data_IF_142707084130
#
_entry.id   IF_142707084130
#
_cell.length_a   1.000
_cell.length_b   1.000
_cell.length_c   1.000
_cell.angle_alpha   90.00
_cell.angle_beta   90.00
_cell.angle_gamma   90.00
#
_symmetry.space_group_name_H-M   'P 1'
#
loop_
_entity.id
_entity.type
_entity.pdbx_description
1 polymer ?
#
# COMPACT_ATOMS: atom_id res chain seq x y z
N UNK A 1 30.12 -20.49 22.30
CA UNK A 1 29.04 -19.75 22.43
C UNK A 1 28.50 -19.67 20.79
N UNK A 2 27.60 -20.60 20.85
CA UNK A 2 26.65 -20.12 18.95
C UNK A 2 26.38 -18.86 18.62
N UNK A 3 27.09 -17.84 17.54
CA UNK A 3 26.41 -16.62 16.94
C UNK A 3 25.31 -17.22 16.09
N UNK A 4 24.19 -16.28 17.18
CA UNK A 4 23.25 -16.91 16.49
C UNK A 4 23.15 -15.95 15.28
N UNK A 5 22.81 -16.47 13.83
CA UNK A 5 22.56 -16.29 12.76
C UNK A 5 21.22 -15.32 12.85
N UNK A 6 21.91 -13.70 12.44
CA UNK A 6 20.87 -12.62 11.86
C UNK A 6 20.04 -12.85 10.95
N UNK A 7 18.94 -13.56 11.08
CA UNK A 7 18.03 -13.80 10.18
C UNK A 7 16.97 -12.63 10.15
N UNK A 8 17.00 -11.72 8.78
CA UNK A 8 16.71 -10.75 8.86
C UNK A 8 14.89 -11.06 8.64
N UNK A 9 14.15 -10.78 9.35
CA UNK A 9 12.66 -11.11 9.64
C UNK A 9 11.87 -10.24 8.30
N UNK A 10 10.90 -10.29 8.14
CA UNK A 10 9.98 -9.35 7.11
C UNK A 10 9.94 -8.23 8.04
N UNK A 11 10.01 -6.96 7.31
CA UNK A 11 10.39 -5.83 7.42
C UNK A 11 9.37 -5.02 8.38
N UNK A 12 8.50 -5.55 8.81
CA UNK A 12 6.86 -5.18 9.13
C UNK A 12 6.62 -6.57 10.38
N UNK A 13 6.23 -6.96 11.16
CA UNK A 13 5.31 -7.50 11.79
C UNK A 13 4.13 -7.62 11.79
N UNK A 14 3.38 -9.21 11.52
CA UNK A 14 1.89 -9.02 11.32
C UNK A 14 1.12 -8.12 12.18
N UNK A 15 0.14 -7.55 11.88
CA UNK A 15 -0.80 -6.22 12.18
C UNK A 15 0.02 -4.89 12.19
N UNK A 16 1.12 -4.61 12.02
CA UNK A 16 2.03 -3.41 12.17
C UNK A 16 1.33 -2.56 10.60
N UNK A 17 1.46 -1.34 11.27
CA UNK A 17 1.26 -0.09 9.83
C UNK A 17 2.48 -0.28 9.24
N UNK A 18 2.73 -0.47 7.68
CA UNK A 18 3.71 -0.42 6.88
C UNK A 18 3.84 0.27 5.51
N UNK A 19 2.68 1.04 5.59
CA UNK A 19 2.79 1.71 4.22
C UNK A 19 1.61 2.53 4.33
N UNK A 20 1.54 3.74 3.62
CA UNK A 20 0.18 4.70 3.24
C UNK A 20 -0.19 5.01 1.78
N UNK A 21 -1.21 5.18 1.63
CA UNK A 21 -0.76 5.74 0.18
C UNK A 21 -2.39 6.68 0.02
N UNK A 22 -2.43 7.75 -0.74
CA UNK A 22 -3.48 8.59 -0.95
C UNK A 22 -3.79 8.02 -2.53
N UNK A 23 -5.03 7.68 -2.66
CA UNK A 23 -5.67 7.52 -3.69
C UNK A 23 -6.51 8.64 -3.61
N UNK A 24 -6.37 9.57 -4.87
CA UNK A 24 -6.89 10.26 -5.37
C UNK A 24 -7.47 10.20 -7.06
N UNK A 25 -8.58 11.42 -7.45
CA UNK A 25 -9.42 11.46 -8.13
C UNK A 25 -8.39 12.26 -9.50
N UNK A 26 -7.39 12.69 -9.23
CA UNK A 26 -6.15 13.68 -9.74
C UNK A 26 -5.26 14.18 -9.14
N UNK A 27 -4.38 12.88 -9.96
CA UNK A 27 -2.78 12.68 -9.60
C UNK A 27 -2.07 14.49 -9.51
N UNK A 28 -1.87 15.09 -10.72
CA UNK A 28 -0.97 16.27 -10.66
C UNK A 28 -1.93 17.40 -9.72
N UNK A 29 -2.82 17.70 -9.06
CA UNK A 29 -3.72 18.23 -8.72
C UNK A 29 -3.94 17.88 -6.98
N UNK A 30 -3.82 17.01 -6.90
CA UNK A 30 -3.00 16.40 -5.63
C UNK A 30 -1.56 16.40 -5.12
N UNK A 31 -0.86 15.97 -5.90
CA UNK A 31 0.71 16.63 -6.40
C UNK A 31 0.74 17.61 -5.55
N UNK A 32 0.39 18.59 -6.27
CA UNK A 32 0.73 20.51 -6.31
C UNK A 32 -0.12 20.98 -5.05
N UNK A 33 -1.24 20.19 -4.50
CA UNK A 33 -1.93 20.44 -3.63
C UNK A 33 -0.59 20.17 -2.23
N UNK A 34 -0.48 18.76 -2.34
CA UNK A 34 0.07 18.44 -0.70
C UNK A 34 1.65 18.84 -0.81
N UNK A 35 2.70 19.09 -2.11
CA UNK A 35 3.71 20.02 -2.15
C UNK A 35 3.50 21.40 -1.41
N UNK A 36 2.48 22.07 -2.30
CA UNK A 36 2.24 23.34 -1.47
C UNK A 36 1.90 23.61 -0.27
N UNK A 37 1.21 22.58 0.29
CA UNK A 37 0.55 22.84 2.08
C UNK A 37 2.02 22.41 2.84
N UNK A 38 2.38 20.85 2.11
CA UNK A 38 3.43 20.26 3.34
C UNK A 38 4.63 20.56 2.91
N UNK A 39 4.98 21.01 1.71
CA UNK A 39 6.04 20.83 1.10
C UNK A 39 6.81 19.70 0.86
N UNK A 40 5.84 18.62 0.84
CA UNK A 40 6.56 17.10 0.12
C UNK A 40 6.87 17.41 -1.02
N UNK A 41 7.77 16.83 -1.44
CA UNK A 41 8.81 16.16 -2.42
C UNK A 41 8.38 14.72 -3.08
N UNK A 42 7.86 14.62 -5.04
CA UNK A 42 7.25 12.81 -5.10
C UNK A 42 7.73 13.12 -6.20
N UNK A 43 8.52 11.40 -6.31
CA UNK A 43 9.31 10.82 -7.12
C UNK A 43 8.77 9.99 -7.78
N UNK A 44 9.00 9.10 -8.86
CA UNK A 44 8.08 8.38 -9.35
C UNK A 44 9.15 7.36 -8.53
N UNK A 45 7.76 6.00 -8.32
CA UNK A 45 8.39 4.98 -8.09
C UNK A 45 9.10 4.00 -8.91
N UNK A 46 10.34 3.62 -8.71
CA UNK A 46 10.85 2.20 -8.91
C UNK A 46 10.54 0.81 -9.18
N UNK A 47 9.31 0.65 -8.11
CA UNK A 47 8.92 -0.41 -7.67
C UNK A 47 7.25 -1.15 -8.42
N UNK A 48 6.98 0.24 -8.87
CA UNK A 48 5.33 0.40 -9.93
C UNK A 48 6.23 0.30 -11.07
N UNK A 49 5.19 -0.54 -12.29
CA UNK A 49 5.01 -0.88 -13.08
C UNK A 49 5.28 0.49 -14.13
N UNK A 50 6.12 0.50 -15.51
CA UNK A 50 5.77 2.08 -16.03
C UNK A 50 4.55 2.44 -16.53
N UNK A 51 4.00 1.94 -16.63
CA UNK A 51 2.40 2.34 -17.16
C UNK A 51 1.65 2.69 -15.92
N UNK A 52 1.60 2.82 -14.74
CA UNK A 52 1.09 2.86 -12.95
C UNK A 52 1.70 4.08 -12.98
N UNK A 53 1.13 5.45 -12.94
CA UNK A 53 1.56 6.74 -12.12
C UNK A 53 1.31 6.73 -11.01
N UNK A 54 2.65 6.21 -10.08
CA UNK A 54 2.58 6.01 -8.48
C UNK A 54 3.79 6.87 -8.38
N UNK A 55 3.42 7.78 -7.32
CA UNK A 55 4.21 9.07 -6.94
C UNK A 55 4.70 8.95 -5.54
N UNK A 56 5.93 7.74 -5.19
CA UNK A 56 6.49 8.01 -3.50
C UNK A 56 6.36 9.50 -3.39
N UNK A 57 5.87 10.11 -1.86
CA UNK A 57 6.88 11.08 -1.34
C UNK A 57 7.36 10.93 0.00
N UNK A 58 8.06 11.81 -0.01
CA UNK A 58 8.97 12.28 1.13
C UNK A 58 8.49 13.35 2.31
N UNK A 59 7.96 12.83 3.04
CA UNK A 59 7.42 13.58 4.36
C UNK A 59 8.50 14.22 5.41
N UNK A 60 8.59 15.51 5.45
CA UNK A 60 9.99 15.52 6.96
C UNK A 60 11.78 16.00 5.72
N UNK A 61 11.74 15.56 4.75
CA UNK A 61 12.79 15.44 4.15
C UNK A 61 13.68 13.78 4.18
N UNK A 62 13.79 13.02 5.09
CA UNK A 62 13.87 11.77 5.22
C UNK A 62 14.69 11.27 3.93
N UNK A 63 14.13 11.38 2.90
CA UNK A 63 15.24 10.96 1.75
C UNK A 63 14.88 9.26 1.59
N UNK A 64 13.69 8.55 2.46
CA UNK A 64 13.11 7.81 1.98
C UNK A 64 11.50 7.78 1.74
N UNK A 65 10.84 7.18 1.25
CA UNK A 65 9.63 7.31 0.59
C UNK A 65 8.83 6.90 1.82
N UNK A 66 8.18 8.00 2.43
CA UNK A 66 6.85 7.80 3.66
C UNK A 66 5.37 6.71 3.41
N UNK A 67 5.64 7.31 1.78
CA UNK A 67 4.25 6.71 1.52
C UNK A 67 4.17 7.09 -0.07
N UNK A 68 2.58 6.66 -0.66
CA UNK A 68 2.65 7.28 -1.75
C UNK A 68 1.54 8.17 -2.47
N UNK A 69 0.93 8.94 -3.62
CA UNK A 69 -0.07 8.88 -4.27
C UNK A 69 0.03 8.44 -5.74
N UNK A 70 -1.46 7.75 -5.98
CA UNK A 70 -2.08 7.52 -7.40
C UNK A 70 -3.30 7.89 -7.63
N UNK A 71 -3.87 7.79 -9.10
CA UNK A 71 -4.91 8.40 -9.14
C UNK A 71 -5.40 7.10 -9.67
N UNK A 72 -6.66 6.20 -8.62
CA UNK A 72 -8.00 5.32 -9.37
C UNK A 72 -7.91 5.56 -10.11
N UNK A 73 -8.90 4.21 -10.87
CA UNK A 73 -8.93 4.28 -12.36
C UNK A 73 -10.44 2.74 -12.18
N UNK A 74 -11.46 2.88 -12.57
CA UNK A 74 -12.43 1.79 -12.96
C UNK A 74 -11.73 0.23 -13.14
N UNK A 75 -10.46 0.17 -13.69
CA UNK A 75 -10.24 -0.93 -14.18
C UNK A 75 -9.66 -1.43 -12.94
N UNK A 76 -8.98 -0.95 -12.10
CA UNK A 76 -8.76 -1.62 -10.91
C UNK A 76 -9.54 -1.95 -9.65
N UNK A 77 -10.71 -1.53 -9.98
CA UNK A 77 -11.97 -2.40 -9.16
C UNK A 77 -13.13 -2.88 -10.04
N UNK A 78 -12.76 -3.74 -11.19
CA UNK A 78 -13.00 -4.46 -11.84
C UNK A 78 -14.52 -3.81 -12.69
N UNK A 79 -14.75 -2.39 -12.57
CA UNK A 79 -16.10 -2.00 -13.07
C UNK A 79 -16.89 -1.53 -12.18
N UNK A 80 -17.04 -2.65 -10.32
CA UNK A 80 -17.64 -1.59 -9.74
C UNK A 80 -17.40 -0.02 -9.31
N UNK A 81 -18.30 0.48 -8.72
CA UNK A 81 -17.96 1.86 -8.60
C UNK A 81 -17.03 2.07 -7.59
N UNK A 82 -15.89 2.69 -8.23
CA UNK A 82 -14.95 3.25 -7.54
C UNK A 82 -15.00 4.00 -5.84
N UNK A 83 -14.29 3.45 -5.25
CA UNK A 83 -14.08 4.04 -3.84
C UNK A 83 -14.15 5.57 -3.87
N UNK A 84 -14.87 6.82 -3.10
CA UNK A 84 -14.34 7.72 -2.68
C UNK A 84 -13.17 8.22 -2.81
N UNK A 85 -12.11 9.36 -3.02
CA UNK A 85 -11.03 9.40 -2.58
C UNK A 85 -10.95 9.29 -1.55
N UNK A 86 -9.56 8.80 -0.80
CA UNK A 86 -9.08 8.34 0.44
C UNK A 86 -7.80 8.53 0.71
N UNK A 87 -7.36 8.28 1.89
CA UNK A 87 -6.05 7.73 2.70
C UNK A 87 -5.95 6.29 3.10
N UNK A 88 -5.24 5.31 2.23
CA UNK A 88 -5.71 3.96 2.96
C UNK A 88 -3.92 3.87 3.47
N UNK A 89 -4.28 3.01 4.48
CA UNK A 89 -3.16 2.48 5.50
C UNK A 89 -3.19 1.21 5.01
N UNK A 90 -1.69 0.79 4.81
CA UNK A 90 -1.24 -0.71 4.63
C UNK A 90 -0.94 -1.34 6.11
N UNK A 91 -2.01 -2.54 6.33
CA UNK A 91 -1.34 -3.04 7.39
C UNK A 91 -0.85 -4.70 6.94
N UNK A 92 0.64 -5.02 7.94
CA UNK A 92 1.57 -5.96 7.30
C UNK A 92 0.96 -7.74 7.69
N UNK A 93 0.85 -8.15 7.13
CA UNK A 93 0.06 -9.69 6.95
C UNK A 93 1.11 -10.65 6.96
N UNK A 94 0.92 -11.80 7.49
CA UNK A 94 2.22 -12.90 6.81
C UNK A 94 1.45 -13.39 4.97
N UNK A 95 0.45 -13.49 5.22
CA UNK A 95 -0.48 -14.25 4.61
C UNK A 95 -1.75 -13.38 3.69
N UNK A 96 -2.04 -12.60 2.71
CA UNK A 96 -2.68 -11.82 2.69
C UNK A 96 -4.24 -12.68 1.68
N UNK A 97 -4.29 -13.79 1.67
CA UNK A 97 -5.65 -14.33 0.99
C UNK A 97 -6.22 -14.88 2.66
N UNK A 98 -5.45 -15.66 3.15
CA UNK A 98 -6.15 -15.89 4.77
C UNK A 98 -6.22 -14.67 5.25
N UNK A 99 -5.51 -13.44 5.81
CA UNK A 99 -6.18 -12.51 6.31
C UNK A 99 -7.42 -11.96 5.35
N UNK A 100 -7.57 -12.00 4.16
CA UNK A 100 -8.48 -11.17 3.86
C UNK A 100 -9.76 -12.24 3.76
N UNK A 101 -10.00 -13.36 3.54
CA UNK A 101 -10.84 -14.91 3.88
C UNK A 101 -11.39 -14.30 5.63
N UNK A 102 -10.15 -14.28 6.47
CA UNK A 102 -10.62 -13.99 8.07
C UNK A 102 -11.53 -12.78 8.44
N UNK A 103 -11.00 -11.69 7.50
CA UNK A 103 -11.65 -10.38 7.59
C UNK A 103 -13.14 -10.39 6.53
N UNK A 104 -13.23 -11.19 5.66
CA UNK A 104 -14.61 -11.15 5.25
C UNK A 104 -15.65 -11.87 6.13
N UNK A 105 -15.18 -13.43 6.34
CA UNK A 105 -15.76 -14.06 7.56
C UNK A 105 -15.89 -13.20 8.53
N UNK A 106 -15.66 -12.01 9.42
CA UNK A 106 -15.79 -11.16 10.69
C UNK A 106 -16.59 -9.76 10.21
N UNK A 107 -17.17 -10.03 8.72
CA UNK A 107 -17.70 -8.69 8.18
C UNK A 107 -17.22 -7.48 7.47
N UNK A 108 -15.79 -8.24 6.84
CA UNK A 108 -15.36 -7.05 5.85
C UNK A 108 -15.70 -6.91 4.65
N UNK A 109 -15.77 -5.89 4.08
CA UNK A 109 -16.62 -5.69 2.67
C UNK A 109 -14.95 -5.90 2.04
N UNK A 110 -14.58 -6.43 0.80
CA UNK A 110 -13.77 -6.72 0.01
C UNK A 110 -13.75 -5.34 -1.38
N UNK A 111 -13.02 -4.31 -1.49
CA UNK A 111 -13.30 -3.64 -2.49
C UNK A 111 -12.15 -4.02 -3.72
N UNK A 112 -11.00 -4.38 -3.25
CA UNK A 112 -10.32 -5.14 -4.32
C UNK A 112 -9.59 -6.34 -3.67
N UNK A 113 -9.92 -7.43 -4.28
CA UNK A 113 -9.23 -8.91 -3.70
C UNK A 113 -8.13 -9.05 -3.49
N UNK A 114 -7.48 -10.08 -2.81
CA UNK A 114 -5.96 -10.35 -3.27
C UNK A 114 -5.09 -10.02 -4.36
N UNK A 115 -4.48 -9.44 -5.13
CA UNK A 115 -3.83 -9.49 -5.93
C UNK A 115 -2.22 -9.51 -5.61
N UNK A 116 -1.51 -9.81 -6.31
CA UNK A 116 0.42 -9.74 -6.59
C UNK A 116 0.63 -8.16 -7.30
N UNK A 117 1.56 -8.00 -6.64
CA UNK A 117 2.04 -6.39 -6.69
C UNK A 117 3.71 -6.93 -7.09
N UNK A 118 4.14 -7.06 -8.55
CA UNK A 118 5.44 -7.69 -9.23
C UNK A 118 6.05 -6.77 -8.29
N UNK A 119 7.69 -7.32 -7.38
CA UNK A 119 8.65 -7.41 -6.82
C UNK A 119 8.57 -6.69 -5.73
N UNK A 120 6.93 -6.54 -4.63
CA UNK A 120 6.46 -5.71 -3.86
C UNK A 120 6.02 -7.17 -3.08
N UNK A 121 5.06 -7.46 -3.74
CA UNK A 121 3.73 -8.25 -2.19
C UNK A 121 2.83 -8.80 -2.78
N UNK A 122 1.97 -9.19 -2.25
CA UNK A 122 0.78 -9.57 -2.51
C UNK A 122 -0.38 -8.29 -1.58
N UNK A 123 -1.59 -8.05 -2.03
CA UNK A 123 -1.98 -6.73 -1.46
C UNK A 123 -3.69 -6.93 -1.78
N UNK A 124 -4.50 -6.60 -0.67
CA UNK A 124 -6.37 -6.13 -0.92
C UNK A 124 -6.56 -4.94 -0.57
N UNK A 125 -7.51 -4.45 -0.46
CA UNK A 125 -8.55 -3.63 -0.04
C UNK A 125 -9.81 -4.01 0.07
N UNK A 126 -9.96 -3.54 1.75
CA UNK A 126 -11.18 -3.75 2.37
C UNK A 126 -11.86 -2.25 3.07
N UNK A 127 -13.24 -2.74 2.99
CA UNK A 127 -13.66 -2.18 4.29
C UNK A 127 -13.82 -3.11 5.80
N UNK A 128 -13.73 -2.09 6.85
CA UNK A 128 -14.26 -2.88 8.25
C UNK A 128 -15.94 -3.04 8.17
N UNK A 129 -16.10 -3.88 9.21
CA UNK A 129 -17.91 -3.38 9.49
C UNK A 129 -18.27 -2.24 9.23
N UNK A 130 -17.85 -1.39 9.82
CA UNK A 130 -18.34 0.19 9.64
C UNK A 130 -18.16 1.38 8.47
N UNK A 131 -17.72 0.69 7.72
CA UNK A 131 -17.10 1.01 6.07
C UNK A 131 -15.74 1.74 6.25
N UNK A 132 -14.82 1.58 7.55
CA UNK A 132 -13.75 2.10 7.24
C UNK A 132 -12.54 1.65 5.96
N UNK A 133 -12.44 2.26 5.67
CA UNK A 133 -11.58 1.51 4.40
C UNK A 133 -9.82 1.26 4.78
N UNK A 134 -9.31 0.56 4.95
CA UNK A 134 -7.71 0.10 4.65
C UNK A 134 -7.15 -1.25 3.60
N UNK A 135 -6.11 -0.93 3.86
CA UNK A 135 -5.39 -2.28 2.74
C UNK A 135 -4.79 -2.80 3.81
N UNK A 136 -4.14 -4.05 3.37
CA UNK A 136 -3.42 -5.36 3.73
C UNK A 136 -2.29 -5.65 2.62
N UNK A 137 -1.35 -5.92 3.48
CA UNK A 137 0.00 -6.11 2.59
C UNK A 137 1.05 -7.46 2.66
N UNK A 138 0.96 -8.32 2.20
CA UNK A 138 2.27 -9.68 2.68
C UNK A 138 3.18 -9.36 2.03
N UNK A 139 4.30 -8.64 2.41
CA UNK A 139 5.58 -7.43 1.71
C UNK A 139 6.06 -9.21 1.44
N UNK A 140 6.97 -9.48 -0.28
CA UNK A 140 7.91 -10.55 -0.26
C UNK A 140 9.03 -10.08 0.58
N UNK A 141 9.77 -11.19 0.51
CA UNK A 141 11.22 -11.98 1.67
C UNK A 141 11.73 -10.94 -0.03
N UNK A 142 12.50 -9.40 0.51
CA UNK A 142 13.71 -9.22 -0.14
C UNK A 142 14.70 -10.06 -0.12
N UNK A 143 14.90 -10.85 -1.44
CA UNK A 143 16.56 -11.23 -1.04
C UNK A 143 17.64 -10.41 -1.40
N UNK A 144 18.44 -10.35 -0.92
CA UNK A 144 19.55 -9.49 -0.87
C UNK A 144 19.90 -9.15 -2.72
N UNK A 145 19.93 -8.30 -2.88
CA UNK A 145 20.46 -7.84 -4.27
C UNK A 145 22.01 -8.27 -4.46
N UNK A 146 22.21 -9.63 -5.45
CA UNK A 146 23.50 -9.90 -5.67
C UNK A 146 24.10 -8.83 -6.02
#
# INVERSE_FOLDING_TARGET
>A
MSEASEGYGPMHAHGEFCWVEIASTDLEKCRSFYSNVFGWEFNRSQAAGEDFPYLEFSSCGSGQPDGALYAMTPEMFGGEPMPPAHIAHYIAVDDCDAAAAKASGLGAAILKGPEDIPNVGRMAFLTDPSGAMFAMIALGQQGAKQ
#
